data_IF_559579700996
#
_entry.id   IF_559579700996
#
_cell.length_a   1.000
_cell.length_b   1.000
_cell.length_c   1.000
_cell.angle_alpha   90.00
_cell.angle_beta   90.00
_cell.angle_gamma   90.00
#
_symmetry.space_group_name_H-M   'P 1'
#
loop_
_entity.id
_entity.type
_entity.pdbx_description
1 polymer ?
#
# COMPACT_ATOMS: atom_id res chain seq x y z
N UNK A 1 26.03 3.06 -11.87
CA UNK A 1 25.67 1.94 -10.94
C UNK A 1 24.55 1.72 -11.15
N UNK A 2 24.04 0.28 -11.17
CA UNK A 2 22.55 -0.33 -11.23
C UNK A 2 22.43 -0.94 -10.03
N UNK A 3 21.03 -0.91 -9.47
CA UNK A 3 20.65 -1.02 -7.79
C UNK A 3 20.51 -2.76 -7.88
N UNK A 4 20.79 -3.29 -7.30
CA UNK A 4 20.66 -4.91 -6.84
C UNK A 4 19.28 -5.04 -5.78
N UNK A 5 18.09 -5.70 -6.65
CA UNK A 5 16.76 -5.47 -6.02
C UNK A 5 16.47 -7.24 -5.77
N UNK A 6 16.95 -7.48 -3.89
CA UNK A 6 16.34 -8.67 -3.87
C UNK A 6 14.97 -8.61 -2.80
N UNK A 7 13.91 -9.36 -3.55
CA UNK A 7 12.42 -9.66 -3.05
C UNK A 7 12.22 -10.55 -2.30
N UNK A 8 11.55 -10.28 -0.98
CA UNK A 8 11.28 -11.32 -0.12
C UNK A 8 9.83 -11.80 -0.02
N UNK A 9 9.39 -12.63 -0.13
CA UNK A 9 7.89 -12.89 -0.49
C UNK A 9 7.74 -12.56 -2.13
N UNK A 10 7.25 -13.85 -2.88
CA UNK A 10 6.87 -13.54 -3.89
C UNK A 10 4.54 -14.04 -4.49
N UNK A 11 4.37 -13.16 -3.52
CA UNK A 11 2.71 -13.18 -4.03
C UNK A 11 2.40 -11.82 -5.09
N UNK A 12 1.45 -11.58 -4.29
CA UNK A 12 0.63 -10.37 -5.45
C UNK A 12 1.67 -9.53 -5.56
N UNK A 13 2.25 -8.41 -4.65
CA UNK A 13 2.92 -7.37 -4.41
C UNK A 13 4.29 -7.66 -5.25
N UNK A 14 5.19 -8.90 -4.67
CA UNK A 14 6.23 -9.14 -5.05
C UNK A 14 5.98 -9.51 -6.41
N UNK A 15 5.59 -10.03 -7.41
CA UNK A 15 5.00 -9.94 -8.99
C UNK A 15 5.33 -8.47 -8.96
N UNK A 16 4.41 -8.04 -8.57
CA UNK A 16 4.39 -6.43 -9.02
C UNK A 16 5.68 -5.34 -8.76
N UNK A 17 6.28 -5.95 -7.78
CA UNK A 17 7.76 -5.78 -7.50
C UNK A 17 8.49 -5.82 -9.06
N UNK A 18 8.60 -7.06 -9.16
CA UNK A 18 9.01 -7.51 -10.36
C UNK A 18 9.06 -6.97 -11.62
N UNK A 19 7.91 -6.87 -11.81
CA UNK A 19 7.04 -5.86 -12.88
C UNK A 19 7.61 -4.78 -12.97
N UNK A 20 7.67 -3.70 -12.17
CA UNK A 20 8.13 -2.36 -11.24
C UNK A 20 9.72 -2.37 -11.93
N UNK A 21 10.27 -3.38 -11.16
CA UNK A 21 12.00 -3.27 -11.76
C UNK A 21 11.93 -3.10 -12.65
N UNK A 22 11.36 -3.91 -13.81
CA UNK A 22 11.76 -4.24 -15.14
C UNK A 22 11.26 -2.97 -16.09
N UNK A 23 10.68 -1.88 -15.52
CA UNK A 23 10.23 -0.25 -15.52
C UNK A 23 11.47 0.44 -15.25
N UNK A 24 12.47 -0.06 -14.77
CA UNK A 24 13.27 1.19 -14.10
C UNK A 24 15.05 0.55 -14.35
N UNK A 25 15.45 1.30 -15.61
CA UNK A 25 16.56 1.01 -15.92
C UNK A 25 17.98 0.99 -15.48
N UNK A 26 18.02 1.83 -14.03
CA UNK A 26 19.05 2.01 -13.21
C UNK A 26 18.66 0.79 -11.95
N UNK A 27 18.02 -0.18 -12.19
CA UNK A 27 17.93 -1.39 -11.22
C UNK A 27 17.63 -2.67 -11.74
N UNK A 28 18.05 -3.65 -11.03
CA UNK A 28 17.77 -5.22 -11.16
C UNK A 28 17.77 -6.21 -10.45
N UNK A 29 17.25 -6.94 -10.66
CA UNK A 29 16.19 -8.03 -9.86
C UNK A 29 17.42 -9.48 -9.81
N UNK A 30 18.58 -9.05 -8.38
CA UNK A 30 19.19 -10.24 -8.31
C UNK A 30 18.90 -11.37 -7.61
N UNK A 31 17.64 -11.40 -7.11
CA UNK A 31 16.83 -12.65 -6.33
C UNK A 31 15.60 -12.82 -5.73
N UNK A 32 15.15 -13.30 -5.95
CA UNK A 32 13.56 -13.66 -5.23
C UNK A 32 13.80 -14.68 -3.90
N UNK A 33 13.42 -14.92 -2.91
CA UNK A 33 13.42 -14.80 -1.35
C UNK A 33 12.19 -15.87 -1.59
N UNK A 34 11.43 -17.03 -0.62
CA UNK A 34 10.33 -17.48 -0.66
C UNK A 34 10.46 -18.60 0.59
N UNK A 35 9.17 -18.41 1.15
CA UNK A 35 9.23 -19.54 2.86
C UNK A 35 8.43 -21.04 1.82
N UNK A 36 8.02 -20.90 0.51
CA UNK A 36 7.65 -22.10 -0.47
C UNK A 36 8.92 -22.96 -0.97
N UNK A 37 9.17 -23.97 -1.58
CA UNK A 37 10.01 -24.55 -2.14
C UNK A 37 9.75 -23.85 -3.28
N UNK A 38 11.48 -23.30 -3.69
CA UNK A 38 11.74 -22.24 -4.66
C UNK A 38 11.34 -22.55 -5.93
N UNK A 39 11.47 -24.21 -6.28
CA UNK A 39 11.12 -24.86 -7.50
C UNK A 39 9.70 -24.39 -7.44
N UNK A 40 8.61 -24.24 -6.90
CA UNK A 40 7.60 -24.25 -7.38
C UNK A 40 6.75 -22.45 -7.47
N UNK A 41 8.30 -21.62 -7.80
CA UNK A 41 8.09 -20.82 -7.67
C UNK A 41 8.12 -19.67 -9.04
N UNK A 42 7.34 -19.30 -9.97
CA UNK A 42 8.15 -19.05 -11.29
C UNK A 42 8.25 -17.45 -11.38
N UNK A 43 8.95 -16.79 -11.52
CA UNK A 43 9.34 -15.36 -12.01
C UNK A 43 9.75 -15.20 -13.54
N UNK A 44 9.80 -13.81 -13.73
CA UNK A 44 9.73 -13.68 -15.02
C UNK A 44 10.78 -13.02 -15.57
N UNK A 45 12.04 -12.91 -14.52
CA UNK A 45 12.88 -12.68 -14.83
C UNK A 45 13.83 -13.92 -14.66
N UNK A 46 14.56 -13.61 -16.13
CA UNK A 46 15.36 -14.97 -16.53
C UNK A 46 16.59 -15.18 -15.82
N UNK A 47 17.37 -14.10 -15.75
CA UNK A 47 18.70 -13.33 -14.69
C UNK A 47 18.68 -13.87 -13.48
N UNK A 48 17.41 -13.90 -12.61
CA UNK A 48 17.09 -14.24 -11.29
C UNK A 48 16.95 -14.91 -10.85
N UNK A 49 17.08 -15.95 -9.43
CA UNK A 49 16.81 -17.17 -9.18
C UNK A 49 16.25 -16.69 -8.03
N UNK A 50 15.45 -17.79 -7.58
CA UNK A 50 14.49 -18.05 -6.59
C UNK A 50 15.39 -18.72 -5.38
N UNK A 51 15.33 -18.72 -4.50
CA UNK A 51 16.00 -19.17 -3.41
C UNK A 51 15.34 -19.08 -2.29
N UNK A 52 15.31 -20.13 -1.06
CA UNK A 52 14.38 -19.99 0.32
C UNK A 52 15.18 -19.07 1.22
N UNK A 53 13.71 -18.53 1.71
CA UNK A 53 14.45 -17.69 2.18
C UNK A 53 15.52 -17.55 3.84
N UNK A 54 15.49 -18.21 3.86
CA UNK A 54 16.70 -18.94 5.20
C UNK A 54 18.42 -18.31 4.69
N UNK A 55 17.94 -18.61 3.23
CA UNK A 55 19.60 -18.17 1.98
C UNK A 55 19.56 -16.48 2.55
N UNK A 56 19.01 -15.69 2.58
CA UNK A 56 18.97 -14.49 2.29
C UNK A 56 20.25 -13.80 2.84
N UNK A 57 20.41 -14.07 4.47
CA UNK A 57 20.81 -13.22 5.60
C UNK A 57 22.77 -14.10 4.44
N UNK A 58 22.90 -15.07 3.58
CA UNK A 58 24.28 -14.87 3.14
C UNK A 58 24.47 -14.65 1.61
N UNK A 59 23.73 -13.63 1.20
CA UNK A 59 23.48 -12.95 -0.62
C UNK A 59 23.65 -11.15 -0.23
N UNK A 60 24.07 -10.71 1.36
CA UNK A 60 24.01 -9.64 1.67
C UNK A 60 25.40 -8.63 0.70
N UNK A 61 26.30 -9.48 0.03
CA UNK A 61 27.34 -9.10 -0.82
C UNK A 61 26.58 -8.78 -2.47
N UNK A 62 25.43 -9.37 -2.53
CA UNK A 62 25.21 -9.59 -3.64
C UNK A 62 23.34 -8.38 -3.76
N UNK A 63 23.18 -8.20 -2.78
CA UNK A 63 21.43 -7.26 -2.92
C UNK A 63 22.64 -5.77 -1.99
N UNK A 64 21.90 -5.11 -3.27
CA UNK A 64 22.08 -3.49 -2.11
C UNK A 64 20.43 -3.14 -1.79
N UNK A 65 19.29 -3.27 -1.55
CA UNK A 65 17.94 -3.28 -1.19
C UNK A 65 17.49 -4.73 -1.18
N UNK A 66 16.40 -5.06 0.19
CA UNK A 66 15.91 -5.96 -0.24
C UNK A 66 14.47 -5.49 0.59
N UNK A 67 13.16 -5.65 -0.62
CA UNK A 67 12.45 -5.34 -0.60
C UNK A 67 11.25 -6.57 0.01
N UNK A 68 10.51 -6.28 1.32
CA UNK A 68 9.99 -7.27 1.98
C UNK A 68 8.43 -7.44 1.49
N UNK A 69 7.69 -8.31 1.10
CA UNK A 69 6.44 -8.64 0.48
C UNK A 69 5.36 -9.56 1.25
N UNK A 70 6.06 -9.28 2.56
CA UNK A 70 5.47 -10.14 3.69
C UNK A 70 3.94 -9.65 3.84
N UNK A 71 3.15 -10.11 4.70
CA UNK A 71 1.55 -10.11 5.19
C UNK A 71 1.92 -8.89 6.11
N UNK A 72 1.54 -7.64 5.94
CA UNK A 72 1.49 -6.30 6.85
C UNK A 72 0.90 -7.05 8.36
N UNK A 73 0.11 -7.74 8.83
CA UNK A 73 -0.36 -7.44 10.29
C UNK A 73 0.38 -9.26 10.83
N UNK A 74 0.91 -10.28 9.96
CA UNK A 74 1.86 -10.97 10.49
C UNK A 74 2.86 -11.60 10.24
N UNK A 75 3.71 -11.04 8.76
CA UNK A 75 4.87 -10.99 8.79
C UNK A 75 6.10 -9.93 8.92
N UNK A 76 5.70 -8.59 8.46
CA UNK A 76 6.30 -7.47 8.37
C UNK A 76 6.66 -7.06 10.28
N UNK A 77 6.01 -6.79 11.12
CA UNK A 77 6.48 -6.84 12.12
C UNK A 77 7.44 -7.59 12.53
N UNK A 78 8.02 -8.88 12.48
CA UNK A 78 9.03 -9.46 12.44
C UNK A 78 10.13 -9.81 11.53
N UNK A 79 9.90 -9.36 10.26
CA UNK A 79 10.74 -9.37 9.23
C UNK A 79 11.45 -8.42 8.58
N UNK A 80 10.67 -7.21 9.31
CA UNK A 80 11.45 -5.68 9.01
C UNK A 80 12.84 -5.22 9.51
N UNK A 81 11.94 -5.43 11.05
CA UNK A 81 13.74 -5.62 11.95
C UNK A 81 14.81 -6.37 12.07
N UNK A 82 14.13 -7.83 12.05
CA UNK A 82 15.20 -8.71 11.26
C UNK A 82 16.75 -8.66 10.08
N UNK A 83 15.76 -8.24 8.83
CA UNK A 83 16.56 -7.70 7.79
C UNK A 83 16.95 -6.53 7.51
N UNK A 84 16.70 -5.53 8.42
CA UNK A 84 17.55 -4.69 8.71
C UNK A 84 18.53 -4.64 9.09
N UNK A 85 19.21 -5.63 9.93
CA UNK A 85 20.28 -5.78 10.26
C UNK A 85 21.41 -6.16 9.06
N UNK A 86 20.67 -6.73 8.28
CA UNK A 86 21.44 -7.20 7.38
C UNK A 86 21.78 -6.30 6.09
N UNK A 87 20.18 -5.66 5.53
CA UNK A 87 20.42 -5.03 4.47
C UNK A 87 19.53 -3.59 4.63
N UNK A 88 19.87 -3.15 3.66
CA UNK A 88 18.92 -1.62 3.14
C UNK A 88 17.73 -2.40 2.82
N UNK A 89 16.54 -2.11 3.78
CA UNK A 89 14.97 -2.57 3.69
C UNK A 89 14.10 -1.36 3.10
N UNK A 90 12.99 -2.02 2.59
CA UNK A 90 11.72 -1.19 2.09
C UNK A 90 10.56 -2.40 2.54
N UNK A 91 9.41 -2.07 3.02
CA UNK A 91 8.56 -2.83 3.34
C UNK A 91 6.88 -1.81 2.85
N UNK A 92 5.64 -2.33 3.41
CA UNK A 92 4.40 -1.69 2.91
C UNK A 92 3.52 -2.12 4.42
N UNK A 93 4.02 -2.14 4.99
CA UNK A 93 3.26 -1.88 6.21
C UNK A 93 2.73 -1.06 6.50
N UNK A 94 1.08 -1.48 7.02
CA UNK A 94 -0.44 -0.64 6.48
C UNK A 94 -1.22 -0.82 7.68
N UNK A 95 -0.85 -1.59 8.74
CA UNK A 95 -1.52 -1.67 10.21
C UNK A 95 -1.20 -0.09 10.74
N UNK A 96 -1.96 0.75 10.17
CA UNK A 96 -1.92 2.08 10.53
C UNK A 96 -1.70 2.50 12.43
N UNK A 97 -2.57 2.08 12.98
CA UNK A 97 -2.52 2.19 14.57
C UNK A 97 -0.77 1.56 14.88
N UNK A 98 -0.21 0.70 14.60
CA UNK A 98 1.04 0.31 15.26
C UNK A 98 2.10 0.66 14.31
N UNK A 99 1.98 1.65 13.10
CA UNK A 99 3.53 1.69 12.80
C UNK A 99 4.18 2.96 13.54
N UNK A 100 3.76 3.28 14.73
CA UNK A 100 4.85 4.18 15.56
C UNK A 100 6.00 3.20 16.31
N UNK A 101 5.07 1.63 16.81
CA UNK A 101 5.89 0.80 17.51
C UNK A 101 6.77 -0.01 16.14
N UNK A 102 6.17 -0.40 14.96
CA UNK A 102 6.83 -0.73 13.98
C UNK A 102 8.34 -0.03 13.80
N UNK A 103 7.99 1.14 13.48
CA UNK A 103 9.49 2.93 13.52
C UNK A 103 10.34 1.84 14.82
N UNK A 104 10.13 2.21 15.73
CA UNK A 104 10.64 1.90 16.56
C UNK A 104 11.86 0.56 16.81
N UNK A 105 10.67 -0.47 16.39
CA UNK A 105 11.57 -1.46 16.16
C UNK A 105 12.27 -1.87 15.27
N UNK A 106 12.48 -1.16 13.84
CA UNK A 106 12.68 -0.99 12.97
C UNK A 106 14.12 -0.36 13.18
N UNK A 107 13.98 0.78 13.33
CA UNK A 107 14.65 2.11 13.69
C UNK A 107 16.05 1.59 14.39
N UNK A 108 15.79 0.73 15.36
CA UNK A 108 16.75 0.37 16.32
C UNK A 108 17.76 -0.91 15.98
N UNK A 109 17.28 -1.80 14.91
CA UNK A 109 17.77 -2.65 14.25
C UNK A 109 18.32 -2.14 12.95
N UNK A 110 18.10 -0.90 12.07
CA UNK A 110 18.72 -0.40 11.17
C UNK A 110 20.10 0.57 11.77
N UNK A 111 19.83 0.91 12.96
CA UNK A 111 20.17 2.18 13.43
C UNK A 111 22.33 1.14 13.56
N UNK A 112 21.60 0.40 14.59
CA UNK A 112 22.67 -0.65 15.22
C UNK A 112 23.58 -1.38 13.91
N UNK A 113 23.01 -1.51 12.59
CA UNK A 113 23.52 -1.97 11.60
C UNK A 113 24.21 -1.00 10.48
N UNK A 114 23.57 0.28 10.94
CA UNK A 114 24.38 1.16 9.78
C UNK A 114 23.60 1.65 8.70
N UNK A 115 21.99 0.55 8.56
CA UNK A 115 21.10 0.27 7.41
C UNK A 115 20.20 1.85 7.46
N UNK A 116 19.22 1.84 5.84
CA UNK A 116 18.58 1.99 6.35
C UNK A 116 17.11 1.56 5.70
N UNK A 117 16.54 1.99 6.25
CA UNK A 117 15.28 1.17 7.05
C UNK A 117 13.74 1.87 5.96
N UNK A 118 13.21 1.47 5.14
CA UNK A 118 11.58 2.52 4.17
C UNK A 118 10.85 1.70 4.81
N UNK A 119 9.64 2.16 5.79
CA UNK A 119 8.63 1.59 6.05
C UNK A 119 7.37 2.28 5.41
N UNK A 120 6.53 1.18 5.75
CA UNK A 120 4.96 2.20 5.26
C UNK A 120 4.74 2.19 3.74
N UNK A 121 5.49 2.15 2.81
CA UNK A 121 5.58 2.55 1.40
C UNK A 121 5.05 2.08 0.68
N UNK A 122 4.22 2.94 0.45
CA UNK A 122 2.88 2.24 -0.55
C UNK A 122 1.95 3.40 -1.20
N UNK A 123 0.40 3.55 -1.38
CA UNK A 123 -0.02 4.71 -1.59
C UNK A 123 -1.29 4.81 -0.51
N UNK A 124 -1.30 4.32 0.48
CA UNK A 124 -1.98 4.81 1.87
C UNK A 124 -2.32 3.75 2.84
N UNK A 125 -0.60 3.38 3.85
CA UNK A 125 0.10 4.82 3.94
C UNK A 125 1.11 4.92 3.12
N UNK A 126 1.64 6.01 2.57
CA UNK A 126 2.04 6.71 1.62
C UNK A 126 2.35 7.67 1.05
N UNK A 127 1.90 7.68 -0.18
CA UNK A 127 1.76 8.84 -1.23
C UNK A 127 0.23 9.52 -0.69
N UNK A 128 -0.35 9.32 0.05
CA UNK A 128 -1.85 10.14 0.42
C UNK A 128 -1.23 10.92 1.87
N UNK A 129 -0.09 9.57 2.64
CA UNK A 129 0.03 10.65 3.53
C UNK A 129 1.26 12.00 3.59
N UNK A 130 2.23 11.74 2.27
CA UNK A 130 2.44 12.85 1.93
C UNK A 130 1.81 14.14 1.52
N UNK A 131 0.77 13.58 0.37
CA UNK A 131 0.03 14.67 -0.15
C UNK A 131 -1.00 15.47 1.23
N UNK A 132 -1.54 14.74 2.32
CA UNK A 132 -2.33 15.30 3.62
C UNK A 132 -0.64 16.47 4.49
N UNK A 133 0.47 15.64 4.21
CA UNK A 133 1.29 16.97 5.23
C UNK A 133 1.42 18.11 3.92
N UNK A 134 1.39 17.85 2.76
CA UNK A 134 1.65 19.13 1.66
C UNK A 134 0.54 20.12 2.27
N UNK A 135 -0.99 19.66 1.97
CA UNK A 135 -2.27 20.03 2.31
C UNK A 135 -2.38 20.76 3.34
N UNK A 136 -1.58 20.24 4.86
CA UNK A 136 -1.76 20.70 5.42
C UNK A 136 -0.60 21.89 6.00
N UNK A 137 0.02 21.65 5.32
CA UNK A 137 1.24 22.42 5.24
C UNK A 137 1.00 24.06 4.90
N UNK A 138 0.36 24.02 3.50
CA UNK A 138 -0.16 24.82 2.59
C UNK A 138 -1.55 25.78 3.17
N UNK A 139 -2.41 24.75 4.16
CA UNK A 139 -3.75 25.22 3.99
C UNK A 139 -3.58 24.98 5.77
N UNK A 140 -2.97 25.39 6.90
CA UNK A 140 -2.75 25.28 8.39
C UNK A 140 -4.44 25.40 8.90
N UNK A 141 -5.01 26.32 8.67
CA UNK A 141 -6.35 26.33 9.06
C UNK A 141 -7.37 25.68 8.22
N UNK A 142 -7.74 24.17 8.48
CA UNK A 142 -8.61 23.47 7.40
C UNK A 142 -8.41 22.01 7.72
N UNK A 143 -9.91 21.34 7.56
CA UNK A 143 -10.09 19.90 7.77
C UNK A 143 -9.85 19.06 6.84
N UNK A 144 -9.15 17.99 7.18
CA UNK A 144 -9.05 16.54 6.00
C UNK A 144 -10.31 16.00 6.41
N UNK A 145 -9.91 15.20 4.85
CA UNK A 145 -10.66 13.93 4.17
C UNK A 145 -9.86 13.28 3.65
N UNK A 146 -10.03 12.36 4.06
CA UNK A 146 -9.86 10.85 2.96
C UNK A 146 -11.13 9.74 3.00
N UNK A 147 -11.07 9.65 1.85
CA UNK A 147 -12.07 8.34 1.09
C UNK A 147 -11.30 7.58 0.16
N UNK A 148 -11.68 6.01 0.31
CA UNK A 148 -11.10 4.86 0.10
C UNK A 148 -12.20 4.26 -1.30
N UNK A 149 -11.70 3.98 -2.59
CA UNK A 149 -12.28 3.08 -3.77
C UNK A 149 -12.66 4.28 -4.75
N UNK A 150 -13.83 4.13 -5.92
CA UNK A 150 -13.92 2.82 -5.85
C UNK A 150 -12.98 1.91 -5.91
N UNK A 151 -12.64 0.56 -4.82
CA UNK A 151 -12.18 -0.56 -4.78
C UNK A 151 -12.23 -1.85 -3.94
N UNK A 152 -11.40 -2.55 -4.33
CA UNK A 152 -11.68 -3.80 -3.53
C UNK A 152 -10.81 -4.24 -2.72
N UNK A 153 -11.06 -4.07 -1.31
CA UNK A 153 -10.74 -4.73 -0.31
C UNK A 153 -10.36 -6.23 -0.19
N UNK A 154 -8.55 -6.76 -0.10
CA UNK A 154 -8.70 -7.94 0.21
C UNK A 154 -8.49 -8.79 1.27
N UNK A 155 -8.27 -7.65 2.30
CA UNK A 155 -8.61 -8.25 3.78
C UNK A 155 -10.04 -8.21 3.92
N UNK A 156 -11.07 -7.57 3.67
CA UNK A 156 -12.42 -8.14 4.11
C UNK A 156 -13.26 -8.83 2.63
N UNK A 157 -12.59 -9.07 1.91
CA UNK A 157 -12.89 -10.09 1.07
C UNK A 157 -12.53 -11.76 1.34
N UNK A 158 -11.35 -11.56 1.99
CA UNK A 158 -10.72 -12.46 3.01
C UNK A 158 -11.59 -13.23 3.80
N UNK A 159 -12.39 -12.04 4.97
CA UNK A 159 -13.04 -12.34 5.96
C UNK A 159 -13.92 -12.93 5.57
N UNK A 160 -14.96 -12.49 4.28
CA UNK A 160 -16.62 -12.91 4.24
C UNK A 160 -15.74 -14.71 3.02
N UNK A 161 -14.72 -14.81 2.96
CA UNK A 161 -14.34 -16.17 2.55
C UNK A 161 -14.13 -17.41 3.18
N UNK A 162 -14.21 -16.81 4.35
CA UNK A 162 -13.93 -17.56 5.91
C UNK A 162 -15.24 -17.88 6.39
N UNK A 163 -16.03 -17.44 5.75
CA UNK A 163 -17.77 -17.70 6.51
C UNK A 163 -18.14 -18.99 5.53
N UNK A 164 -18.62 -20.19 6.56
CA UNK A 164 -19.29 -21.03 6.15
C UNK A 164 -20.34 -20.91 5.02
N UNK A 165 -20.03 -22.08 4.18
CA UNK A 165 -20.78 -21.94 3.14
C UNK A 165 -20.68 -20.70 1.46
N UNK A 166 -19.53 -20.18 2.21
CA UNK A 166 -19.03 -19.03 0.98
C UNK A 166 -17.58 -19.67 0.28
N UNK A 167 -17.53 -19.99 -1.31
CA UNK A 167 -16.72 -20.23 -2.18
C UNK A 167 -15.95 -19.18 -2.74
N UNK A 168 -16.35 -17.76 -3.08
CA UNK A 168 -15.64 -17.04 -3.11
C UNK A 168 -16.24 -15.46 -2.41
N UNK A 169 -15.62 -14.61 -2.96
CA UNK A 169 -15.92 -12.96 -2.13
C UNK A 169 -14.65 -12.16 -2.92
N UNK A 170 -15.61 -10.91 -3.09
CA UNK A 170 -15.05 -9.42 -3.37
C UNK A 170 -15.95 -8.72 -2.42
N UNK A 171 -15.21 -8.08 -2.52
CA UNK A 171 -15.77 -6.86 -1.37
C UNK A 171 -14.87 -5.55 -1.87
N UNK A 172 -16.23 -4.31 -1.95
CA UNK A 172 -15.65 -3.24 -2.45
C UNK A 172 -16.03 -2.17 -1.41
N UNK A 173 -15.18 -1.13 -1.56
CA UNK A 173 -15.37 0.15 -0.60
C UNK A 173 -15.94 1.48 -1.47
N UNK A 174 -16.89 1.76 -1.00
CA UNK A 174 -17.38 2.70 -2.33
C UNK A 174 -17.64 3.91 -1.60
N UNK A 175 -17.06 5.29 -1.77
CA UNK A 175 -17.12 6.47 -1.84
C UNK A 175 -18.31 7.20 -1.99
N UNK A 176 -19.77 7.70 -0.83
CA UNK A 176 -20.90 8.63 -0.40
C UNK A 176 -20.60 9.40 -1.50
N UNK A 177 -20.95 9.83 -2.60
CA UNK A 177 -20.55 10.55 -3.77
C UNK A 177 -20.93 11.88 -3.28
N UNK A 178 -22.35 12.11 -2.77
CA UNK A 178 -23.38 13.39 -2.38
C UNK A 178 -22.19 13.99 -1.17
N UNK A 179 -21.88 13.44 -0.92
CA UNK A 179 -21.23 14.15 0.43
C UNK A 179 -18.86 14.59 -0.24
N UNK A 180 -18.99 13.88 -0.59
CA UNK A 180 -17.94 14.29 -1.60
C UNK A 180 -17.89 15.57 -2.39
N UNK A 181 -18.70 15.85 -3.06
CA UNK A 181 -19.42 16.68 -3.62
C UNK A 181 -19.82 17.83 -2.55
N UNK A 182 -20.27 17.96 -1.77
CA UNK A 182 -20.41 18.42 -0.95
C UNK A 182 -18.98 19.31 -0.10
N UNK A 183 -18.02 18.54 -0.12
CA UNK A 183 -16.80 18.67 0.65
C UNK A 183 -15.93 19.24 -1.08
N UNK A 184 -15.96 18.84 -1.78
CA UNK A 184 -15.62 19.56 -3.44
C UNK A 184 -15.89 20.81 -3.40
N UNK A 185 -17.39 21.29 -2.94
CA UNK A 185 -17.83 22.38 -2.79
C UNK A 185 -17.30 23.74 -1.74
N UNK A 186 -15.98 22.89 -0.77
CA UNK A 186 -16.09 23.95 0.27
C UNK A 186 -16.55 23.28 1.92
N UNK A 187 -17.45 22.55 2.12
CA UNK A 187 -18.00 22.31 3.39
C UNK A 187 -17.13 21.70 3.82
N UNK A 188 -17.58 21.43 5.25
CA UNK A 188 -16.32 20.82 6.36
C UNK A 188 -17.27 20.36 7.02
N UNK A 189 -18.09 19.15 6.66
CA UNK A 189 -19.39 18.77 7.54
C UNK A 189 -18.14 17.87 8.70
N UNK A 190 -18.98 17.43 9.97
CA UNK A 190 -18.59 16.27 10.44
C UNK A 190 -19.20 14.68 10.05
N UNK A 191 -18.66 14.04 9.78
CA UNK A 191 -18.81 12.64 9.31
C UNK A 191 -18.78 11.47 10.02
N UNK A 192 -19.46 10.48 10.47
CA UNK A 192 -19.13 9.25 10.52
C UNK A 192 -18.45 8.09 9.68
N UNK A 193 -17.89 6.78 10.17
CA UNK A 193 -17.64 6.33 9.10
C UNK A 193 -18.94 5.86 8.05
N UNK A 194 -19.77 5.39 8.27
CA UNK A 194 -21.30 5.29 7.62
C UNK A 194 -21.67 6.56 6.72
N UNK A 195 -21.23 7.31 7.20
CA UNK A 195 -21.87 8.75 6.16
C UNK A 195 -20.64 8.84 4.44
N UNK A 196 -19.39 8.33 5.44
CA UNK A 196 -18.03 8.25 3.90
C UNK A 196 -18.20 7.39 3.31
N UNK A 197 -18.66 5.62 3.78
CA UNK A 197 -17.99 4.87 2.69
C UNK A 197 -19.38 3.19 2.93
N UNK A 198 -19.58 3.21 1.89
CA UNK A 198 -20.86 2.57 2.13
C UNK A 198 -20.13 0.61 1.42
N UNK A 199 -20.42 -0.47 1.80
CA UNK A 199 -20.15 -1.87 1.35
C UNK A 199 -20.66 -2.50 0.49
N UNK A 200 -19.99 -2.69 -0.49
CA UNK A 200 -20.71 -3.65 -1.86
C UNK A 200 -19.97 -5.07 -1.95
N UNK A 201 -20.66 -6.25 -1.27
CA UNK A 201 -20.02 -7.27 -1.45
C UNK A 201 -20.70 -8.21 -2.26
N UNK A 202 -19.58 -8.81 -3.30
CA UNK A 202 -20.23 -10.01 -4.10
C UNK A 202 -19.77 -11.09 -3.72
N UNK A 203 -20.84 -12.41 -3.61
CA UNK A 203 -20.24 -13.26 -2.73
C UNK A 203 -20.80 -14.81 -3.70
N UNK A 204 -19.83 -15.73 -3.93
CA UNK A 204 -20.27 -16.88 -4.75
C UNK A 204 -20.29 -18.30 -3.71
N UNK A 205 -21.80 -18.42 -2.88
CA UNK A 205 -21.82 -19.32 -2.04
C UNK A 205 -21.88 -20.59 -2.66
N UNK A 206 -21.56 -21.59 -2.09
CA UNK A 206 -21.49 -22.87 -2.09
C UNK A 206 -23.13 -23.31 -2.43
N UNK A 207 -23.96 -24.73 -3.17
CA UNK A 207 -24.64 -25.49 -3.27
C UNK A 207 -25.48 -25.47 -2.69
N UNK A 208 -27.06 -25.43 -2.11
CA UNK A 208 -27.60 -25.05 -1.18
C UNK A 208 -27.21 -24.59 0.27
N UNK A 209 -26.38 -23.45 0.24
CA UNK A 209 -25.97 -22.28 1.56
C UNK A 209 -27.16 -21.87 1.64
N UNK A 210 -27.31 -21.52 3.30
CA UNK A 210 -28.13 -20.75 3.71
C UNK A 210 -27.68 -18.85 3.53
N UNK A 211 -28.60 -18.49 2.43
CA UNK A 211 -27.97 -16.76 1.80
C UNK A 211 -28.55 -16.09 2.91
N UNK A 212 -29.65 -16.15 3.41
CA UNK A 212 -29.72 -15.40 4.46
C UNK A 212 -28.95 -15.32 5.63
N UNK A 213 -28.67 -16.20 6.09
CA UNK A 213 -27.51 -16.84 7.22
C UNK A 213 -26.39 -15.77 7.12
N UNK A 214 -25.64 -15.97 5.76
CA UNK A 214 -24.32 -15.52 5.42
C UNK A 214 -24.46 -13.98 5.17
N UNK A 215 -25.30 -13.41 4.46
CA UNK A 215 -25.64 -11.92 4.38
C UNK A 215 -25.93 -11.56 5.91
N UNK A 216 -26.51 -12.27 6.64
CA UNK A 216 -26.76 -11.27 8.30
C UNK A 216 -25.04 -11.70 8.54
N UNK A 217 -24.60 -12.82 8.90
CA UNK A 217 -22.83 -12.75 8.91
C UNK A 217 -22.05 -11.64 8.91
N UNK A 218 -22.00 -11.26 7.18
CA UNK A 218 -21.59 -10.19 6.20
C UNK A 218 -21.70 -8.86 7.33
N UNK A 219 -23.07 -8.53 7.23
CA UNK A 219 -23.49 -7.34 7.67
C UNK A 219 -23.34 -7.02 9.09
N UNK A 220 -23.51 -7.95 9.86
CA UNK A 220 -22.99 -7.77 11.17
C UNK A 220 -21.80 -8.25 11.86
N UNK A 221 -20.66 -8.58 10.92
CA UNK A 221 -19.38 -8.76 11.09
C UNK A 221 -18.56 -7.77 12.35
N UNK A 222 -18.01 -7.38 13.40
CA UNK A 222 -17.61 -6.46 13.79
C UNK A 222 -16.02 -6.04 13.68
N UNK A 223 -15.89 -4.79 13.35
CA UNK A 223 -14.33 -3.90 12.67
C UNK A 223 -14.38 -4.70 11.26
N UNK A 224 -15.54 -5.22 10.39
CA UNK A 224 -15.30 -4.79 9.00
C UNK A 224 -16.51 -4.48 8.47
N UNK A 225 -17.84 -4.82 9.00
CA UNK A 225 -18.73 -4.20 8.25
C UNK A 225 -19.76 -3.71 9.03
N UNK A 226 -20.38 -4.15 10.05
CA UNK A 226 -21.42 -3.58 11.25
C UNK A 226 -21.22 -2.21 11.33
N UNK A 227 -20.13 -1.74 10.45
CA UNK A 227 -20.62 0.01 11.13
C UNK A 227 -20.62 0.62 9.83
N UNK A 228 -21.00 -0.03 8.74
CA UNK A 228 -20.94 0.24 7.41
C UNK A 228 -22.34 0.10 6.86
N UNK A 229 -23.10 0.70 6.41
CA UNK A 229 -23.73 0.44 4.88
C UNK A 229 -23.23 -0.19 3.87
N UNK A 230 -24.11 -2.07 4.57
CA UNK A 230 -23.22 -3.33 3.29
C UNK A 230 -24.39 -3.53 2.68
N UNK A 231 -24.34 -3.72 1.08
CA UNK A 231 -25.47 -4.68 0.29
C UNK A 231 -24.54 -5.77 -0.01
N UNK A 232 -25.31 -6.83 0.64
CA UNK A 232 -24.39 -8.35 -0.63
C UNK A 232 -25.32 -8.92 -1.57
N UNK A 233 -24.56 -9.24 -2.86
CA UNK A 233 -24.72 -9.51 -4.36
C UNK A 233 -24.30 -11.20 -4.08
N UNK A 234 -25.20 -11.69 -4.27
CA UNK A 234 -24.99 -13.47 -4.34
C UNK A 234 -24.66 -13.39 -5.93
N UNK A 235 -23.54 -14.00 -6.54
CA UNK A 235 -23.46 -14.23 -8.20
C UNK A 235 -23.33 -15.71 -8.07
N UNK A 236 -23.19 -15.63 -9.45
CA UNK A 236 -22.24 -17.07 -9.99
C UNK A 236 -20.51 -17.15 -10.10
N UNK A 237 -20.18 -18.09 -9.96
CA UNK A 237 -18.38 -18.16 -10.67
C UNK A 237 -18.34 -17.60 -11.81
N UNK A 238 -19.10 -17.26 -12.73
CA UNK A 238 -19.07 -17.14 -13.94
C UNK A 238 -18.95 -15.33 -13.85
N UNK A 239 -19.99 -14.86 -13.26
CA UNK A 239 -20.10 -13.50 -12.57
C UNK A 239 -18.83 -13.60 -12.33
N UNK A 240 -18.48 -13.85 -10.80
CA UNK A 240 -17.49 -13.23 -10.60
C UNK A 240 -16.14 -13.39 -11.32
N UNK A 241 -15.90 -14.03 -11.70
CA UNK A 241 -14.62 -14.52 -12.85
C UNK A 241 -14.73 -13.69 -13.81
N UNK A 242 -15.70 -12.90 -14.19
CA UNK A 242 -15.91 -11.83 -15.50
C UNK A 242 -15.68 -10.81 -15.18
N UNK A 243 -16.77 -10.24 -14.16
CA UNK A 243 -16.57 -8.62 -13.51
C UNK A 243 -15.71 -8.51 -12.34
N UNK A 244 -15.02 -9.43 -11.80
CA UNK A 244 -15.12 -9.11 -10.45
C UNK A 244 -13.11 -9.68 -10.13
N UNK A 245 -12.68 -10.05 -11.51
CA UNK A 245 -11.13 -10.84 -11.40
C UNK A 245 -10.06 -10.02 -11.67
N UNK A 246 -10.22 -8.18 -11.20
CA UNK A 246 -9.61 -7.59 -11.11
C UNK A 246 -8.98 -7.09 -9.43
N UNK A 247 -8.13 -6.34 -9.33
CA UNK A 247 -7.97 -5.74 -7.82
C UNK A 247 -7.87 -4.03 -8.65
N UNK A 248 -9.04 -3.47 -8.75
CA UNK A 248 -9.01 -1.81 -8.85
C UNK A 248 -8.96 -1.50 -7.77
N UNK A 249 -8.60 0.25 -7.20
CA UNK A 249 -8.75 0.87 -5.83
C UNK A 249 -8.16 1.99 -6.27
N UNK A 250 -8.23 3.06 -5.57
CA UNK A 250 -7.60 4.32 -5.31
C UNK A 250 -8.39 5.08 -4.14
N UNK A 251 -8.72 6.22 -4.52
CA UNK A 251 -9.45 6.90 -3.70
C UNK A 251 -9.02 8.97 -3.39
N UNK A 252 -9.41 9.32 -2.40
CA UNK A 252 -9.02 10.76 -2.18
C UNK A 252 -8.68 11.24 -1.31
N UNK A 253 -7.55 12.29 -1.25
CA UNK A 253 -7.10 13.07 -0.27
C UNK A 253 -7.89 14.40 -0.27
N UNK A 254 -8.75 15.15 0.36
CA UNK A 254 -9.18 16.00 0.37
C UNK A 254 -8.96 17.23 1.35
N UNK A 255 -8.39 18.70 1.31
CA UNK A 255 -8.54 19.56 2.22
C UNK A 255 -8.98 20.32 2.00
N UNK A 256 -10.10 20.91 2.84
CA UNK A 256 -10.52 22.53 2.92
C UNK A 256 -9.98 23.54 3.54
N UNK A 257 -9.40 24.45 3.27
CA UNK A 257 -9.32 25.55 4.52
C UNK A 257 -9.56 26.95 3.79
N UNK A 258 -9.14 27.75 4.65
CA UNK A 258 -9.10 29.26 4.39
C UNK A 258 -8.12 30.26 4.17
N UNK A 259 -8.15 31.01 3.75
CA UNK A 259 -6.78 31.84 3.87
C UNK A 259 -7.52 33.70 3.28
N UNK A 260 -6.54 34.63 3.83
CA UNK A 260 -7.01 36.23 4.36
C UNK A 260 -7.22 36.43 5.87
N UNK A 261 -7.14 37.95 5.79
CA UNK A 261 -6.55 37.96 7.37
C UNK A 261 -8.15 38.00 8.05
N UNK A 262 -9.18 37.71 7.46
CA UNK A 262 -10.58 37.81 7.86
C UNK A 262 -11.07 35.78 7.65
N UNK A 263 -10.65 35.07 6.83
CA UNK A 263 -10.58 34.15 6.48
C UNK A 263 -11.76 33.85 5.59
N UNK A 264 -11.71 35.06 4.54
CA UNK A 264 -12.56 35.37 3.55
C UNK A 264 -12.61 34.40 2.09
N UNK A 265 -11.36 33.64 2.02
CA UNK A 265 -11.19 32.87 1.16
C UNK A 265 -11.16 31.84 1.15
N UNK A 266 -12.05 31.00 0.59
CA UNK A 266 -12.47 29.19 0.55
C UNK A 266 -11.34 28.42 -0.41
N UNK A 267 -10.60 27.40 0.12
CA UNK A 267 -9.87 26.66 -0.97
C UNK A 267 -9.93 25.08 -0.88
N UNK A 268 -9.86 24.29 -1.35
CA UNK A 268 -10.26 23.01 -2.11
C UNK A 268 -9.04 22.43 -2.46
N UNK A 269 -7.92 21.26 -1.70
CA UNK A 269 -6.88 20.60 -2.53
C UNK A 269 -7.68 19.02 -2.51
N UNK A 270 -7.44 18.93 -4.15
CA UNK A 270 -7.77 17.44 -3.78
C UNK A 270 -6.47 16.55 -4.56
N UNK A 271 -5.79 15.56 -3.94
CA UNK A 271 -5.46 14.42 -4.69
C UNK A 271 -6.40 13.32 -4.96
N UNK A 272 -6.37 12.61 -6.03
CA UNK A 272 -6.70 11.57 -6.48
C UNK A 272 -5.72 10.60 -7.08
N UNK A 273 -6.50 8.88 -6.59
CA UNK A 273 -6.14 8.34 -6.88
C UNK A 273 -6.65 7.00 -7.99
N UNK A 274 -6.55 6.75 -8.81
CA UNK A 274 -7.45 5.70 -9.74
C UNK A 274 -6.17 4.50 -10.23
N UNK A 275 -7.06 3.28 -9.61
CA UNK A 275 -5.23 1.95 -10.10
C UNK A 275 -6.06 1.02 -10.15
N UNK A 276 -6.01 0.36 -11.27
CA UNK A 276 -6.56 -0.70 -12.28
C UNK A 276 -6.06 -2.29 -11.29
N UNK A 277 -4.69 -1.58 -10.65
CA UNK A 277 -4.16 -2.79 -9.87
C UNK A 277 -3.41 -2.03 -9.02
N UNK A 278 -3.96 -2.62 -7.71
CA UNK A 278 -3.37 -1.90 -6.34
C UNK A 278 -2.23 -2.45 -6.42
N UNK A 279 -1.89 -3.83 -6.23
CA UNK A 279 -0.90 -4.20 -5.73
C UNK A 279 0.33 -3.67 -6.64
N UNK A 280 0.44 -4.22 -8.00
CA UNK A 280 0.91 -3.58 -8.80
C UNK A 280 1.74 -1.90 -8.82
N UNK A 281 0.82 -0.87 -8.12
CA UNK A 281 0.93 0.36 -8.20
C UNK A 281 1.54 0.73 -7.22
N UNK A 282 1.07 -0.34 -5.81
CA UNK A 282 1.62 -0.43 -4.85
C UNK A 282 3.30 -0.48 -5.15
N UNK A 283 3.83 -1.72 -5.58
CA UNK A 283 4.59 -1.86 -5.83
C UNK A 283 5.50 -1.03 -6.66
N UNK A 284 5.05 -0.21 -7.50
CA UNK A 284 5.81 1.25 -8.43
C UNK A 284 6.17 1.88 -7.23
N UNK A 285 5.35 2.59 -6.14
CA UNK A 285 5.71 3.33 -5.29
C UNK A 285 7.31 2.38 -4.14
N UNK A 286 6.76 1.33 -3.64
CA UNK A 286 7.70 0.35 -3.32
C UNK A 286 9.26 0.45 -4.09
N UNK A 287 9.45 0.57 -5.15
CA UNK A 287 10.52 0.09 -5.98
C UNK A 287 11.08 1.88 -6.35
N UNK A 288 10.45 2.38 -5.81
CA UNK A 288 10.29 4.25 -6.13
C UNK A 288 11.03 4.62 -4.48
N UNK A 289 10.76 4.28 -3.47
CA UNK A 289 11.26 4.49 -2.25
C UNK A 289 12.35 3.19 -2.23
N UNK A 290 12.88 2.00 -2.46
CA UNK A 290 13.49 1.23 -2.39
C UNK A 290 15.34 2.24 -3.49
N UNK A 291 14.62 3.06 -4.52
CA UNK A 291 16.19 3.86 -5.06
C UNK A 291 16.22 4.99 -4.02
N UNK A 292 15.00 5.69 -3.68
CA UNK A 292 15.41 6.40 -2.63
C UNK A 292 16.54 6.14 -0.48
N UNK A 293 15.57 4.47 -0.92
CA UNK A 293 17.03 3.83 0.73
C UNK A 293 18.35 3.70 0.33
N UNK A 294 18.58 3.28 -1.19
CA UNK A 294 19.65 2.94 -1.64
C UNK A 294 20.40 4.42 -1.76
N UNK A 295 20.15 5.49 -2.18
CA UNK A 295 20.88 6.75 -2.14
C UNK A 295 21.25 7.23 -0.56
N UNK A 296 20.14 7.45 0.28
CA UNK A 296 20.50 7.83 1.84
C UNK A 296 21.42 6.88 2.16
N UNK A 297 21.76 5.23 1.71
CA UNK A 297 22.42 4.90 2.34
C UNK A 297 23.97 4.98 1.94
N UNK A 298 24.14 5.39 1.03
CA UNK A 298 25.25 5.69 0.04
C UNK A 298 25.59 6.86 0.39
N UNK A 299 25.05 8.06 0.92
CA UNK A 299 25.45 9.10 1.93
C UNK A 299 25.77 9.19 3.56
N UNK A 300 25.66 7.79 3.93
CA UNK A 300 25.80 7.74 5.24
C UNK A 300 25.04 7.99 5.64
N UNK A 301 23.38 8.10 5.50
CA UNK A 301 22.58 7.76 6.70
C UNK A 301 22.16 6.35 6.72
N UNK A 302 21.36 6.24 7.92
CA UNK A 302 21.12 4.73 8.74
C UNK A 302 19.57 5.17 9.30
N UNK A 303 18.93 3.96 10.37
CA UNK A 303 18.02 3.98 10.91
C UNK A 303 16.59 4.07 9.60
N UNK A 304 15.87 3.97 10.49
CA UNK A 304 14.04 3.69 9.45
C UNK A 304 13.74 5.34 9.55
N UNK A 305 13.08 5.17 8.27
CA UNK A 305 12.60 6.64 7.54
C UNK A 305 10.91 5.99 7.13
N UNK A 306 10.41 7.05 6.85
CA UNK A 306 8.74 6.99 6.06
C UNK A 306 9.28 8.12 4.48
N UNK A 307 8.44 7.81 4.11
CA UNK A 307 7.96 8.69 2.71
C UNK A 307 7.76 10.34 3.27
N UNK A 308 7.52 11.05 4.73
CA UNK A 308 7.88 11.68 4.78
C UNK A 308 9.41 12.72 5.32
N UNK A 309 10.16 11.45 5.15
CA UNK A 309 11.59 11.89 5.39
C UNK A 309 12.69 12.07 3.79
N UNK A 310 12.09 11.76 3.28
CA UNK A 310 12.66 11.12 1.88
C UNK A 310 12.20 12.40 1.11
N UNK A 311 13.66 13.12 0.43
CA UNK A 311 13.70 13.74 -0.26
C UNK A 311 12.94 13.69 -1.88
N UNK A 312 12.19 14.47 -2.25
CA UNK A 312 11.06 14.01 -3.15
C UNK A 312 12.42 13.78 -4.89
N UNK A 313 13.56 14.42 -4.79
CA UNK A 313 13.99 13.59 -5.57
C UNK A 313 14.85 12.83 -5.79
N UNK A 314 14.91 12.29 -4.56
CA UNK A 314 15.59 10.82 -4.83
C UNK A 314 14.97 9.39 -4.73
N UNK A 315 13.46 9.96 -5.13
CA UNK A 315 11.91 8.80 -5.97
C UNK A 315 12.25 8.42 -7.35
N UNK A 316 13.17 9.41 -8.21
CA UNK A 316 13.30 9.71 -9.43
C UNK A 316 14.45 9.01 -9.84
N UNK A 317 14.52 8.20 -11.18
CA UNK A 317 16.04 7.56 -11.70
C UNK A 317 16.28 8.76 -12.23
N UNK A 318 15.96 9.96 -12.52
CA UNK A 318 16.12 11.33 -12.94
C UNK A 318 17.26 11.96 -12.28
N UNK A 319 18.19 12.41 -12.88
CA UNK A 319 19.46 13.51 -12.19
C UNK A 319 18.40 14.73 -11.52
N UNK A 320 18.88 15.45 -10.61
CA UNK A 320 18.22 16.54 -10.17
C UNK A 320 18.65 17.62 -11.12
N UNK A 321 19.19 17.79 -11.82
CA UNK A 321 18.95 19.09 -13.34
C UNK A 321 18.08 18.34 -14.25
N UNK A 322 18.17 17.52 -14.49
CA UNK A 322 16.77 17.01 -15.24
C UNK A 322 15.50 17.52 -14.76
N UNK A 323 15.22 16.78 -13.48
CA UNK A 323 13.99 16.96 -12.49
C UNK A 323 13.66 18.71 -12.26
N UNK A 324 14.64 19.67 -11.96
CA UNK A 324 14.67 21.07 -12.61
C UNK A 324 14.47 21.62 -13.67
N UNK A 325 15.10 20.87 -14.74
CA UNK A 325 14.19 21.65 -16.08
C UNK A 325 12.98 20.76 -16.44
N UNK A 326 12.69 19.99 -15.85
CA UNK A 326 11.49 19.36 -16.86
C UNK A 326 10.03 19.52 -15.81
N UNK A 327 10.31 19.73 -14.59
CA UNK A 327 9.50 19.96 -13.63
C UNK A 327 9.32 21.51 -13.02
N UNK A 328 10.06 21.83 -12.89
CA UNK A 328 10.05 23.38 -12.60
C UNK A 328 10.04 24.61 -13.14
#
# INVERSE_FOLDING_TARGET
MTIRIGIMGYGNLGRGVECAIKQNPDMELAAVFTRRDPKNVRILTESAKVYHADEAKHMTDKIDVLILCGGSATDLPVQTPEYAKYFTVVDSFDTHARIPEHFAAVDAAAKEAGNVAVISAGWDPGMFSLSRVYANAILPDGKDYTFWGKGVSQGHSDAIRRIDGVKDARQYTVPVESVLERIRNGETPELTIREKHTRECYVVAEEGADLARIEKEIVTMPNYFSDYDTTVHFISEEEMKRDHSTLPHGGFVIRNGKTGWNQENTHVIEYRLKLDSNPEFTSSVIVCCARAAFRMKQEGMSGCKTILDIPPAYLSAKSGEELRKNLL
#
